data_IF_624297859365
#
_entry.id   IF_624297859365
#
_cell.length_a   1.000
_cell.length_b   1.000
_cell.length_c   1.000
_cell.angle_alpha   90.00
_cell.angle_beta   90.00
_cell.angle_gamma   90.00
#
_symmetry.space_group_name_H-M   'P 1'
#
loop_
_entity.id
_entity.type
_entity.pdbx_description
1 polymer ?
#
# COMPACT_ATOMS: atom_id res chain seq x y z
N UNK A 1 -57.23 36.90 67.40
CA UNK A 1 -55.86 37.56 66.66
C UNK A 1 -55.16 35.82 66.36
N UNK A 2 -55.25 35.41 65.17
CA UNK A 2 -55.05 34.45 64.97
C UNK A 2 -53.77 34.65 63.77
N UNK A 3 -52.37 34.49 63.87
CA UNK A 3 -51.41 34.99 62.78
C UNK A 3 -51.08 33.45 61.96
N UNK A 4 -51.57 33.71 60.29
CA UNK A 4 -51.09 32.62 59.44
C UNK A 4 -50.18 32.67 59.13
N UNK A 5 -49.06 31.20 59.15
CA UNK A 5 -47.68 31.20 58.82
C UNK A 5 -48.01 30.14 57.75
N UNK A 6 -47.32 31.23 56.71
CA UNK A 6 -47.46 31.07 55.30
C UNK A 6 -45.54 29.91 55.07
N UNK A 7 -46.42 29.06 54.89
CA UNK A 7 -45.45 27.48 54.02
C UNK A 7 -44.71 27.90 52.67
N UNK A 8 -43.27 28.07 52.79
CA UNK A 8 -42.44 28.95 52.02
C UNK A 8 -41.93 27.67 51.25
N UNK A 9 -41.98 26.93 50.22
CA UNK A 9 -41.55 25.74 49.50
C UNK A 9 -40.41 26.12 49.15
N UNK A 10 -39.29 25.72 49.34
CA UNK A 10 -38.31 26.07 48.55
C UNK A 10 -38.30 24.78 47.29
N UNK A 11 -37.82 25.20 46.59
CA UNK A 11 -37.83 24.33 45.07
C UNK A 11 -36.23 24.63 44.76
N UNK A 12 -35.66 23.45 45.23
CA UNK A 12 -34.49 23.33 44.53
C UNK A 12 -34.70 22.81 42.82
N UNK A 13 -34.39 23.71 42.04
CA UNK A 13 -33.74 23.24 40.71
C UNK A 13 -32.73 23.03 40.53
N UNK A 14 -32.36 21.39 40.59
CA UNK A 14 -31.62 20.75 40.09
C UNK A 14 -31.06 20.99 38.71
N UNK A 15 -29.97 21.90 38.12
CA UNK A 15 -29.30 21.79 36.94
C UNK A 15 -29.00 21.04 36.58
N UNK A 16 -29.25 19.93 35.79
CA UNK A 16 -28.23 18.70 35.37
C UNK A 16 -27.79 19.14 33.94
N UNK A 17 -26.15 19.68 34.39
CA UNK A 17 -25.38 19.98 33.48
C UNK A 17 -24.86 18.46 32.31
N UNK A 18 -25.65 18.58 31.71
CA UNK A 18 -25.46 17.25 31.00
C UNK A 18 -23.92 17.89 30.06
N UNK A 19 -22.89 17.31 30.53
CA UNK A 19 -21.52 17.30 30.13
C UNK A 19 -21.81 16.74 28.28
N UNK A 20 -22.05 16.90 27.48
CA UNK A 20 -21.95 17.26 26.24
C UNK A 20 -20.59 16.32 25.83
N UNK A 21 -19.75 15.33 26.18
CA UNK A 21 -18.61 15.18 25.70
C UNK A 21 -18.88 14.84 24.16
N UNK A 22 -18.85 15.17 23.30
CA UNK A 22 -18.60 15.39 21.61
C UNK A 22 -17.43 14.31 21.77
N UNK A 23 -17.44 13.50 21.55
CA UNK A 23 -16.60 11.99 21.14
C UNK A 23 -16.18 12.90 19.76
N UNK A 24 -15.31 13.28 19.54
CA UNK A 24 -14.62 14.03 18.56
C UNK A 24 -14.27 12.00 17.89
N UNK A 25 -14.42 11.48 17.10
CA UNK A 25 -14.17 10.78 16.43
C UNK A 25 -13.43 10.57 15.38
N UNK A 26 -12.38 10.87 15.73
CA UNK A 26 -11.44 10.99 14.28
C UNK A 26 -11.81 9.74 13.41
N UNK A 27 -12.57 9.57 12.40
CA UNK A 27 -12.70 8.99 11.29
C UNK A 27 -10.93 8.64 10.69
N UNK A 28 -10.43 7.31 11.01
CA UNK A 28 -9.49 6.86 10.42
C UNK A 28 -9.73 6.61 8.90
N UNK A 29 -8.71 7.16 8.05
CA UNK A 29 -8.96 6.93 6.45
C UNK A 29 -7.87 6.21 6.12
N UNK A 30 -7.91 5.18 4.55
CA UNK A 30 -7.07 5.02 3.81
C UNK A 30 -6.59 5.85 3.24
N UNK A 31 -5.69 6.94 3.20
CA UNK A 31 -5.06 7.80 2.41
C UNK A 31 -3.81 7.23 1.20
N UNK A 32 -3.30 5.66 1.39
CA UNK A 32 -2.98 5.45 0.12
C UNK A 32 -3.41 4.20 0.18
N UNK A 33 -3.91 3.68 -0.85
CA UNK A 33 -4.31 2.48 -1.06
C UNK A 33 -3.56 1.18 -1.08
N UNK A 34 -4.07 -0.11 -0.67
CA UNK A 34 -3.03 -1.21 -0.80
C UNK A 34 -2.35 -1.82 -1.91
N UNK A 35 -1.60 -1.86 -1.84
CA UNK A 35 -0.46 -2.18 -2.87
C UNK A 35 0.77 -3.15 -2.63
N UNK A 36 0.87 -3.95 -3.44
CA UNK A 36 1.73 -5.06 -3.44
C UNK A 36 2.74 -5.05 -3.84
N UNK A 37 4.21 -5.54 -2.65
CA UNK A 37 5.62 -5.94 -2.99
C UNK A 37 5.89 -7.30 -2.68
N UNK A 38 6.81 -7.77 -3.10
CA UNK A 38 7.60 -8.98 -2.36
C UNK A 38 7.23 -10.03 -2.71
N UNK A 39 6.38 -10.83 -3.27
CA UNK A 39 5.39 -11.83 -3.99
C UNK A 39 6.31 -12.73 -4.32
N UNK A 40 6.01 -13.66 -3.65
CA UNK A 40 6.89 -15.34 -3.55
C UNK A 40 5.91 -16.29 -4.08
N UNK A 41 6.07 -17.17 -4.50
CA UNK A 41 5.03 -18.58 -4.35
C UNK A 41 4.11 -18.89 -3.01
N UNK A 42 4.73 -18.30 -2.07
CA UNK A 42 3.54 -18.79 -1.15
C UNK A 42 3.39 -17.44 0.18
N UNK A 43 4.11 -16.73 -0.08
CA UNK A 43 3.79 -15.00 0.43
C UNK A 43 3.30 -14.02 -0.46
N UNK A 44 3.24 -12.83 0.26
CA UNK A 44 2.43 -11.72 -0.32
C UNK A 44 2.68 -10.97 0.36
N UNK A 45 3.35 -9.75 0.61
CA UNK A 45 3.44 -8.06 1.10
C UNK A 45 2.38 -7.18 0.61
N UNK A 46 1.20 -7.25 1.48
CA UNK A 46 0.39 -5.83 1.28
C UNK A 46 1.06 -4.97 1.96
N UNK A 47 1.15 -3.82 1.26
CA UNK A 47 0.98 -2.22 1.92
C UNK A 47 0.26 -1.29 1.88
N UNK A 48 0.08 -0.13 2.95
CA UNK A 48 -0.58 0.96 2.56
C UNK A 48 -0.53 2.26 3.64
N UNK A 49 -1.36 3.10 3.73
CA UNK A 49 -1.33 4.09 4.31
C UNK A 49 -2.63 4.98 5.30
N UNK A 50 -2.48 4.78 6.41
CA UNK A 50 -3.65 5.58 7.11
C UNK A 50 -3.19 7.25 7.78
N UNK A 51 -4.21 7.87 7.82
CA UNK A 51 -4.50 9.12 8.72
C UNK A 51 -4.10 9.42 9.92
N UNK A 52 -4.00 8.00 10.85
CA UNK A 52 -4.03 8.25 11.90
C UNK A 52 -3.37 6.78 13.00
N UNK A 53 -2.60 6.97 13.82
CA UNK A 53 -1.74 6.00 14.66
C UNK A 53 -2.70 4.90 14.81
N UNK A 54 -3.13 3.48 14.56
CA UNK A 54 -3.95 2.66 14.86
C UNK A 54 -3.71 1.01 14.23
N UNK A 55 -3.67 0.33 14.60
CA UNK A 55 -3.18 -1.18 13.72
C UNK A 55 -4.19 -1.31 13.12
N UNK A 56 -3.73 -1.81 11.91
CA UNK A 56 -3.87 -2.44 10.67
C UNK A 56 -4.09 -3.58 10.56
N UNK A 57 -5.27 -4.34 9.66
CA UNK A 57 -5.63 -6.07 9.53
C UNK A 57 -5.53 -5.66 7.73
N UNK A 58 -4.86 -7.44 7.40
CA UNK A 58 -5.13 -7.78 6.04
C UNK A 58 -6.25 -9.10 5.91
N UNK A 59 -7.10 -9.03 5.90
CA UNK A 59 -8.19 -9.69 5.53
C UNK A 59 -8.33 -10.52 4.23
N UNK A 60 -8.03 -11.97 4.24
CA UNK A 60 -7.64 -12.15 2.62
C UNK A 60 -8.11 -13.95 3.26
N UNK A 61 -8.32 -14.52 1.24
CA UNK A 61 -9.23 -15.69 1.21
C UNK A 61 -9.12 -16.03 0.08
N UNK A 62 -9.67 -17.31 -0.47
CA UNK A 62 -9.87 -18.00 -1.35
C UNK A 62 -10.67 -17.30 -2.86
N UNK A 63 -12.01 -16.70 -1.94
CA UNK A 63 -12.90 -16.27 -2.85
C UNK A 63 -13.10 -14.82 -2.43
N UNK A 64 -14.09 -13.96 -3.18
CA UNK A 64 -14.01 -12.26 -2.51
C UNK A 64 -15.18 -12.22 -1.59
N UNK A 65 -15.99 -13.51 -1.50
CA UNK A 65 -17.32 -13.14 -0.75
C UNK A 65 -16.71 -13.80 0.89
N UNK A 66 -15.44 -14.72 0.67
CA UNK A 66 -15.14 -14.99 1.98
C UNK A 66 -14.04 -14.95 2.46
N UNK A 67 -13.54 -14.20 2.75
CA UNK A 67 -12.22 -13.68 3.56
C UNK A 67 -11.74 -14.58 4.91
N UNK A 68 -11.37 -15.60 4.99
CA UNK A 68 -11.65 -16.18 6.53
C UNK A 68 -10.49 -15.82 7.00
N UNK A 69 -9.08 -15.58 6.77
CA UNK A 69 -8.29 -15.54 7.30
C UNK A 69 -7.78 -13.78 7.61
N UNK A 70 -6.96 -13.26 8.27
CA UNK A 70 -6.19 -12.57 9.02
C UNK A 70 -5.21 -12.39 9.08
N UNK A 71 -4.53 -11.10 9.17
CA UNK A 71 -2.98 -10.63 9.61
C UNK A 71 -2.96 -9.57 10.22
N UNK A 72 -2.53 -9.04 11.17
CA UNK A 72 -2.01 -7.85 11.83
C UNK A 72 -0.81 -7.38 10.84
N UNK A 73 -1.16 -6.21 10.51
CA UNK A 73 0.91 -5.07 9.87
C UNK A 73 1.16 -4.70 11.13
N UNK A 74 2.55 -5.12 11.04
CA UNK A 74 3.30 -3.86 11.22
C UNK A 74 3.02 -2.80 10.88
N UNK A 75 4.05 -1.51 11.62
CA UNK A 75 3.37 -0.06 11.04
C UNK A 75 4.44 1.08 11.24
N UNK A 76 5.19 1.75 10.47
CA UNK A 76 5.83 3.09 11.08
C UNK A 76 5.21 4.44 10.79
N UNK A 77 5.86 5.08 11.45
CA UNK A 77 5.46 6.91 11.12
C UNK A 77 5.45 7.14 9.59
N UNK A 78 4.31 7.59 9.22
CA UNK A 78 4.35 8.10 7.99
C UNK A 78 4.02 9.97 8.23
N UNK A 79 4.03 10.69 6.83
CA UNK A 79 3.96 11.93 7.69
C UNK A 79 3.06 12.34 8.55
N UNK A 80 3.27 13.46 9.46
CA UNK A 80 2.10 13.88 10.57
C UNK A 80 1.77 12.66 11.26
N UNK A 81 0.71 12.49 11.38
CA UNK A 81 0.28 11.06 12.30
C UNK A 81 -0.33 10.27 11.92
N UNK A 82 0.06 10.37 10.15
CA UNK A 82 -0.31 8.58 9.46
C UNK A 82 0.74 7.85 9.60
N UNK A 83 0.50 6.37 9.57
CA UNK A 83 1.12 5.20 9.49
C UNK A 83 0.86 4.33 7.95
N UNK A 84 2.23 4.43 7.82
CA UNK A 84 2.79 3.00 6.60
C UNK A 84 2.77 2.11 7.12
N UNK A 85 1.66 0.93 7.28
CA UNK A 85 1.72 -0.15 7.78
C UNK A 85 2.16 -1.33 6.08
N UNK A 86 2.38 -2.66 6.97
CA UNK A 86 3.26 -3.13 6.12
C UNK A 86 2.50 -4.97 6.55
N UNK A 87 1.91 -5.79 5.58
CA UNK A 87 1.51 -6.84 6.13
C UNK A 87 1.80 -7.90 5.24
N UNK A 88 2.57 -9.24 5.91
CA UNK A 88 2.95 -10.77 5.44
C UNK A 88 2.06 -11.42 5.46
N UNK A 89 1.53 -11.45 4.39
CA UNK A 89 0.89 -12.53 4.08
C UNK A 89 1.61 -14.19 3.92
N UNK A 90 1.24 -15.55 4.34
CA UNK A 90 1.96 -15.96 4.41
C UNK A 90 1.40 -17.54 4.26
N UNK A 91 2.06 -18.92 4.08
CA UNK A 91 1.87 -20.09 3.90
C UNK A 91 0.58 -20.06 2.67
N UNK A 92 0.53 -19.56 1.63
CA UNK A 92 0.25 -19.14 0.55
C UNK A 92 0.37 -20.75 -0.28
N UNK A 93 -0.35 -20.91 -1.52
CA UNK A 93 0.01 -22.36 -2.74
C UNK A 93 0.76 -20.94 -3.81
N UNK A 94 1.55 -22.05 -4.38
CA UNK A 94 1.56 -20.89 -5.87
C UNK A 94 1.08 -21.02 -6.78
N UNK A 95 1.24 -19.76 -7.62
CA UNK A 95 0.47 -19.73 -9.06
C UNK A 95 -0.84 -19.34 -8.81
N UNK A 96 -1.56 -19.08 -7.43
CA UNK A 96 -2.72 -19.64 -7.15
C UNK A 96 -3.32 -17.94 -6.87
N UNK A 97 -4.71 -17.72 -7.01
CA UNK A 97 -5.45 -16.51 -6.82
C UNK A 97 -6.07 -15.86 -5.47
N UNK A 98 -5.80 -14.90 -5.02
CA UNK A 98 -5.97 -14.79 -3.77
C UNK A 98 -6.72 -13.27 -3.62
N UNK A 99 -8.03 -12.93 -2.66
CA UNK A 99 -8.77 -11.60 -2.60
C UNK A 99 -7.81 -11.41 -1.27
N UNK A 100 -8.27 -10.34 -0.99
CA UNK A 100 -8.17 -9.23 -0.04
C UNK A 100 -8.39 -8.04 0.14
N UNK A 101 -8.55 -7.81 1.71
CA UNK A 101 -9.30 -6.24 1.65
C UNK A 101 -8.30 -5.90 3.02
N UNK A 102 -7.62 -4.67 3.05
CA UNK A 102 -6.90 -4.07 4.47
C UNK A 102 -8.30 -3.36 5.59
N UNK A 103 -8.56 -3.39 6.23
CA UNK A 103 -9.37 -2.74 7.41
C UNK A 103 -8.25 -2.13 8.50
N UNK A 104 -9.10 -0.89 8.78
CA UNK A 104 -8.22 -0.25 10.16
C UNK A 104 -8.67 -0.73 11.98
N UNK A 105 -8.24 -0.56 12.90
CA UNK A 105 -9.23 -0.88 13.75
C UNK A 105 -10.23 -0.40 14.03
N UNK A 106 -10.84 0.56 13.60
CA UNK A 106 -11.93 1.37 13.84
C UNK A 106 -13.09 1.27 12.78
N UNK A 107 -12.59 0.15 12.03
CA UNK A 107 -13.75 -0.40 10.99
C UNK A 107 -13.57 0.33 9.71
N UNK A 108 -12.71 0.67 9.35
CA UNK A 108 -13.03 1.36 7.76
C UNK A 108 -11.91 0.13 6.78
N UNK A 109 -13.10 0.09 5.81
CA UNK A 109 -12.61 -0.81 4.90
C UNK A 109 -12.02 -0.66 3.38
N UNK A 110 -11.15 -1.16 3.26
CA UNK A 110 -10.94 -1.24 1.51
C UNK A 110 -11.64 -1.73 0.63
N UNK A 111 -12.02 -1.21 -0.81
CA UNK A 111 -12.34 -2.43 -1.69
C UNK A 111 -11.60 -3.96 -1.68
N UNK A 112 -12.20 -4.41 -1.81
CA UNK A 112 -11.55 -5.91 -2.14
C UNK A 112 -11.07 -6.10 -3.25
N UNK A 113 -9.37 -6.43 -3.09
CA UNK A 113 -8.34 -6.64 -4.02
C UNK A 113 -8.28 -8.08 -4.72
N UNK A 114 -7.97 -8.55 -5.37
CA UNK A 114 -7.00 -9.83 -5.21
C UNK A 114 -5.46 -9.43 -6.01
N UNK A 115 -4.63 -10.63 -5.79
CA UNK A 115 -3.20 -10.70 -6.10
C UNK A 115 -3.15 -12.77 -6.67
N UNK A 116 -2.22 -12.70 -7.43
CA UNK A 116 -1.52 -14.40 -7.57
C UNK A 116 -0.21 -14.08 -6.83
N UNK A 117 -0.24 -15.01 -6.31
CA UNK A 117 1.19 -15.94 -5.53
C UNK A 117 2.52 -16.15 -7.23
N UNK A 118 3.40 -16.08 -7.44
CA UNK A 118 4.31 -16.41 -8.42
C UNK A 118 4.44 -18.19 -8.38
N UNK A 119 4.54 -18.84 -10.00
CA UNK A 119 5.05 -20.01 -9.94
C UNK A 119 6.44 -20.37 -9.17
N UNK A 120 6.61 -21.32 -8.93
CA UNK A 120 7.84 -22.24 -8.32
C UNK A 120 8.81 -22.03 -9.35
N UNK A 121 10.06 -22.13 -8.76
CA UNK A 121 11.29 -22.00 -9.82
C UNK A 121 11.50 -23.11 -10.53
N UNK A 122 10.72 -24.42 -10.44
CA UNK A 122 10.61 -25.59 -11.30
C UNK A 122 9.19 -25.30 -12.57
N UNK A 123 8.81 -24.22 -12.16
CA UNK A 123 7.26 -24.35 -13.56
C UNK A 123 7.96 -23.62 -14.45
N UNK A 124 7.95 -23.97 -15.76
CA UNK A 124 8.08 -24.20 -16.97
C UNK A 124 6.83 -22.95 -17.48
N UNK A 125 6.43 -22.14 -16.85
CA UNK A 125 5.09 -21.16 -17.58
C UNK A 125 5.68 -20.14 -17.70
N UNK A 126 5.19 -19.71 -19.18
CA UNK A 126 5.60 -18.38 -19.44
C UNK A 126 5.11 -17.13 -18.44
N UNK A 127 6.04 -15.69 -18.10
CA UNK A 127 5.83 -14.80 -17.52
C UNK A 127 5.15 -13.88 -18.13
N UNK A 128 4.70 -12.91 -17.65
CA UNK A 128 4.06 -11.82 -18.13
C UNK A 128 4.26 -10.75 -17.00
N UNK A 129 5.48 -9.47 -18.03
CA UNK A 129 5.99 -8.60 -16.94
C UNK A 129 6.06 -7.29 -17.82
N UNK A 130 5.22 -6.38 -17.00
CA UNK A 130 6.03 -5.04 -17.44
C UNK A 130 6.58 -4.88 -16.56
N UNK A 131 7.52 -3.30 -17.68
CA UNK A 131 8.61 -2.48 -16.97
C UNK A 131 8.42 -1.51 -17.62
N UNK A 132 8.28 -0.33 -16.68
CA UNK A 132 8.18 0.96 -17.42
C UNK A 132 9.07 1.94 -16.21
N UNK A 133 9.57 3.10 -16.82
CA UNK A 133 10.21 4.26 -16.04
C UNK A 133 9.78 5.43 -16.12
N UNK A 134 10.52 6.78 -15.51
CA UNK A 134 10.42 7.77 -16.12
C UNK A 134 8.86 8.57 -16.18
N UNK A 135 7.82 7.79 -15.26
CA UNK A 135 6.67 8.22 -15.19
C UNK A 135 6.62 8.99 -14.02
N UNK A 136 7.10 9.93 -13.96
CA UNK A 136 6.80 11.02 -13.04
C UNK A 136 5.98 11.83 -13.33
N UNK A 137 5.45 12.46 -12.80
CA UNK A 137 4.21 13.78 -13.40
C UNK A 137 5.29 15.11 -13.59
N UNK A 138 4.89 15.51 -14.73
CA UNK A 138 5.77 16.98 -15.37
C UNK A 138 4.80 18.06 -15.68
N UNK A 139 4.99 19.30 -15.84
CA UNK A 139 4.16 20.14 -16.04
C UNK A 139 3.24 19.66 -17.92
N UNK A 140 3.79 19.08 -18.84
CA UNK A 140 3.74 18.80 -20.17
C UNK A 140 2.68 17.75 -20.19
N UNK A 141 2.99 16.81 -19.11
CA UNK A 141 2.52 15.49 -18.67
C UNK A 141 1.83 15.26 -17.30
N UNK A 142 0.74 15.76 -17.39
CA UNK A 142 0.16 15.89 -15.81
C UNK A 142 -0.44 14.28 -15.22
N UNK A 143 -0.71 13.98 -16.44
CA UNK A 143 -1.30 12.30 -16.00
C UNK A 143 -0.92 11.51 -17.00
N UNK A 144 0.80 11.67 -17.01
CA UNK A 144 1.40 10.23 -17.56
C UNK A 144 0.88 8.72 -17.26
N UNK A 145 1.56 9.24 -16.04
CA UNK A 145 1.20 7.82 -15.22
C UNK A 145 -0.15 7.08 -15.09
N UNK A 146 -1.10 7.55 -14.90
CA UNK A 146 -2.29 7.26 -15.24
C UNK A 146 -2.71 6.86 -16.70
N UNK A 147 -2.42 7.40 -17.48
CA UNK A 147 -2.65 7.39 -18.74
C UNK A 147 -1.75 5.96 -19.48
N UNK A 148 -0.78 5.48 -19.00
CA UNK A 148 0.18 4.82 -19.11
C UNK A 148 -0.74 3.36 -18.09
N UNK A 149 -1.04 3.49 -17.40
CA UNK A 149 -2.31 1.96 -16.72
C UNK A 149 -3.54 2.50 -17.43
N UNK A 150 -4.07 3.35 -17.62
CA UNK A 150 -5.61 3.01 -17.88
C UNK A 150 -6.04 3.02 -19.69
N UNK A 151 -4.86 3.40 -20.23
CA UNK A 151 -5.08 3.70 -21.86
C UNK A 151 -3.73 2.39 -22.66
N UNK A 152 -2.47 2.13 -21.43
CA UNK A 152 -2.02 0.68 -21.94
C UNK A 152 -2.25 -0.35 -21.48
N UNK A 153 -1.50 -0.58 -20.22
CA UNK A 153 -1.12 -1.92 -19.32
C UNK A 153 -2.31 -2.63 -19.31
N UNK A 154 -3.42 -2.07 -18.58
CA UNK A 154 -4.91 -2.91 -18.73
C UNK A 154 -5.63 -3.03 -19.75
N UNK A 155 -5.91 -1.98 -21.00
CA UNK A 155 -6.33 -3.01 -22.02
C UNK A 155 -5.31 -3.61 -22.81
N UNK A 156 -4.18 -3.58 -22.95
CA UNK A 156 -3.82 -4.79 -23.40
C UNK A 156 -3.18 -5.76 -22.91
N UNK A 157 -3.58 -5.71 -21.50
CA UNK A 157 -3.58 -7.27 -20.95
C UNK A 157 -4.95 -8.01 -21.03
N UNK A 158 -6.20 -7.22 -20.99
CA UNK A 158 -7.27 -7.70 -21.03
C UNK A 158 -7.66 -7.90 -22.28
N UNK A 159 -6.75 -7.76 -23.54
CA UNK A 159 -6.53 -7.99 -25.01
C UNK A 159 -6.17 -8.88 -25.41
N UNK A 160 -5.31 -9.65 -24.78
CA UNK A 160 -3.74 -10.10 -25.10
C UNK A 160 -4.12 -11.74 -23.88
N UNK A 161 -4.59 -11.36 -22.61
CA UNK A 161 -4.34 -12.52 -21.40
C UNK A 161 -5.39 -12.98 -21.26
N UNK A 162 -5.53 -14.58 -21.11
CA UNK A 162 -6.95 -15.23 -20.95
C UNK A 162 -7.59 -14.46 -19.73
N UNK A 163 -6.75 -13.93 -18.77
CA UNK A 163 -7.60 -13.68 -17.38
C UNK A 163 -6.88 -11.96 -17.29
N UNK A 164 -6.71 -11.90 -18.18
CA UNK A 164 -5.92 -9.74 -18.06
C UNK A 164 -5.17 -9.78 -17.26
N UNK A 165 -5.04 -8.61 -16.48
CA UNK A 165 -4.11 -8.50 -15.10
C UNK A 165 -3.80 -9.24 -14.15
N UNK A 166 -4.49 -10.44 -14.36
CA UNK A 166 -4.24 -11.51 -13.42
C UNK A 166 -3.31 -12.28 -14.27
N UNK A 167 -2.83 -12.32 -15.26
CA UNK A 167 -1.93 -13.23 -15.62
C UNK A 167 -0.79 -12.42 -15.93
N UNK A 168 -0.43 -10.99 -15.09
CA UNK A 168 1.17 -10.11 -15.00
C UNK A 168 1.42 -10.57 -13.63
N UNK A 169 2.72 -11.46 -13.58
CA UNK A 169 3.29 -11.60 -12.82
C UNK A 169 4.14 -10.08 -11.71
N UNK A 170 4.95 -9.54 -12.30
CA UNK A 170 5.55 -8.44 -11.63
C UNK A 170 5.22 -7.12 -12.58
N UNK A 171 5.48 -5.83 -11.74
CA UNK A 171 5.80 -4.60 -13.04
C UNK A 171 7.39 -4.30 -12.11
N UNK A 172 8.24 -4.28 -13.23
CA UNK A 172 9.05 -3.51 -12.80
C UNK A 172 9.62 -2.11 -13.10
N UNK A 173 9.80 -1.18 -11.99
CA UNK A 173 10.09 0.07 -12.18
C UNK A 173 11.96 0.55 -12.09
N UNK A 174 12.79 0.73 -12.45
CA UNK A 174 13.97 0.98 -12.84
C UNK A 174 14.32 2.53 -12.61
N UNK A 175 13.74 3.06 -11.70
CA UNK A 175 14.03 4.35 -11.08
C UNK A 175 12.63 5.53 -11.33
N UNK A 176 12.96 6.90 -10.91
CA UNK A 176 11.82 7.59 -11.56
C UNK A 176 10.61 7.40 -11.46
N UNK A 177 10.19 7.22 -10.58
CA UNK A 177 8.88 6.83 -9.97
C UNK A 177 7.64 8.07 -9.57
N UNK A 178 8.43 9.12 -9.12
CA UNK A 178 8.31 10.63 -8.68
C UNK A 178 9.06 11.19 -9.05
N UNK A 179 8.61 12.75 -9.08
CA UNK A 179 9.59 14.15 -9.67
C UNK A 179 9.93 14.14 -8.72
N UNK A 180 10.08 14.47 -6.94
CA UNK A 180 10.69 14.84 -6.04
C UNK A 180 10.17 13.94 -4.54
N UNK A 181 11.36 13.72 -4.15
CA UNK A 181 11.31 12.27 -3.11
C UNK A 181 10.40 12.97 -1.80
N UNK A 182 9.05 13.87 -1.91
CA UNK A 182 8.70 14.46 -0.97
C UNK A 182 6.88 13.37 -1.07
N UNK A 183 6.80 13.81 0.03
CA UNK A 183 5.17 12.71 0.47
C UNK A 183 4.29 13.17 -0.45
N UNK A 184 4.16 14.63 -0.46
CA UNK A 184 3.16 15.09 -2.03
C UNK A 184 2.96 14.44 -3.03
N UNK A 185 4.19 14.26 -3.38
CA UNK A 185 4.62 13.79 -4.82
C UNK A 185 4.51 12.42 -4.86
N UNK A 186 5.33 11.47 -4.12
CA UNK A 186 4.34 9.84 -3.78
C UNK A 186 3.21 9.77 -3.51
N UNK A 187 2.02 10.42 -2.48
CA UNK A 187 0.86 9.98 -2.56
C UNK A 187 0.12 10.61 -3.66
N UNK A 188 0.02 11.90 -4.32
CA UNK A 188 -0.86 12.43 -5.13
C UNK A 188 -0.27 11.73 -7.00
N UNK A 189 1.36 11.58 -7.22
CA UNK A 189 1.60 11.35 -8.54
C UNK A 189 1.94 9.88 -8.64
N UNK A 190 2.09 9.26 -7.79
CA UNK A 190 2.83 8.00 -8.07
C UNK A 190 1.34 6.68 -7.11
N UNK A 191 0.63 6.61 -6.00
CA UNK A 191 0.07 5.96 -5.04
C UNK A 191 -1.33 6.45 -5.71
N UNK A 192 -1.36 7.86 -5.88
CA UNK A 192 -3.34 7.92 -6.56
C UNK A 192 -3.17 7.50 -7.82
N UNK A 193 -2.54 7.72 -8.38
CA UNK A 193 -3.09 7.14 -10.47
C UNK A 193 -2.53 5.76 -10.40
N UNK A 194 -1.99 5.14 -9.58
CA UNK A 194 -1.37 3.38 -9.48
C UNK A 194 -2.58 2.42 -8.88
N UNK A 195 -3.64 3.23 -8.66
CA UNK A 195 -4.89 2.31 -7.75
C UNK A 195 -5.24 1.53 -8.25
N UNK A 196 -4.98 1.14 -10.05
CA UNK A 196 -5.48 0.48 -11.22
C UNK A 196 -4.60 -0.48 -11.02
N UNK A 197 -3.51 -0.61 -10.69
CA UNK A 197 -2.65 -1.57 -10.58
C UNK A 197 -2.04 -2.24 -9.86
N UNK A 198 -1.25 -1.20 -8.99
CA UNK A 198 -0.36 -2.00 -7.82
C UNK A 198 -1.22 -2.39 -6.65
N UNK A 199 -2.58 -2.84 -6.35
CA UNK A 199 -3.12 -3.63 -5.13
C UNK A 199 -3.37 -4.83 -6.25
N UNK A 200 -3.27 -5.00 -7.65
CA UNK A 200 -3.59 -6.52 -8.06
C UNK A 200 -2.19 -7.18 -8.65
N UNK A 201 -0.88 -6.07 -8.56
CA UNK A 201 0.47 -6.37 -9.10
C UNK A 201 1.45 -6.11 -8.20
N UNK A 202 2.31 -7.29 -8.08
CA UNK A 202 2.84 -6.31 -7.18
C UNK A 202 4.52 -6.14 -8.08
N UNK A 203 5.12 -5.12 -7.07
CA UNK A 203 5.88 -3.66 -8.06
C UNK A 203 6.97 -3.85 -6.96
N UNK A 204 8.16 -3.83 -7.94
CA UNK A 204 9.86 -4.32 -7.94
C UNK A 204 10.47 -3.03 -8.40
N UNK A 205 10.47 -2.25 -7.73
CA UNK A 205 10.96 -0.74 -7.77
C UNK A 205 12.62 -0.67 -7.57
N UNK A 206 13.58 -0.02 -8.09
CA UNK A 206 14.56 0.31 -7.59
C UNK A 206 14.82 2.27 -7.65
N UNK A 207 15.67 2.92 -6.64
CA UNK A 207 14.77 4.08 -7.15
C UNK A 207 16.17 4.58 -7.84
N UNK A 208 15.21 5.92 -8.78
CA UNK A 208 16.05 7.30 -9.20
C UNK A 208 16.52 7.89 -8.46
N UNK A 209 17.33 9.01 -9.66
CA UNK A 209 18.09 9.84 -8.90
C UNK A 209 16.77 11.17 -8.68
N UNK A 210 15.42 10.88 -9.24
CA UNK A 210 14.20 11.81 -8.66
C UNK A 210 13.67 11.41 -7.08
N UNK A 211 14.45 10.37 -6.88
CA UNK A 211 13.55 9.74 -5.09
C UNK A 211 14.66 10.32 -4.25
N UNK A 212 15.84 10.37 -4.42
CA UNK A 212 16.30 11.50 -3.67
C UNK A 212 16.29 12.91 -3.52
N UNK A 213 15.72 13.39 -4.42
CA UNK A 213 15.28 14.73 -4.57
C UNK A 213 14.64 14.89 -3.10
N UNK A 214 14.46 16.33 -2.58
CA UNK A 214 13.86 16.70 -1.46
C UNK A 214 13.76 15.83 -0.11
N UNK A 215 13.42 15.41 0.46
CA UNK A 215 13.56 14.67 1.72
C UNK A 215 14.53 13.56 1.61
N UNK A 216 14.87 13.66 -0.04
CA UNK A 216 16.07 11.91 0.07
C UNK A 216 15.56 10.40 -0.39
N UNK A 217 16.10 9.80 0.06
CA UNK A 217 16.16 8.23 -0.08
C UNK A 217 14.75 7.78 0.96
N UNK A 218 14.92 8.18 2.52
CA UNK A 218 13.46 7.92 3.00
C UNK A 218 12.21 7.05 2.46
N UNK A 219 11.85 8.08 1.98
CA UNK A 219 10.25 7.87 1.87
C UNK A 219 10.33 6.54 0.50
N UNK A 220 11.14 6.43 -0.27
CA UNK A 220 11.40 5.45 -1.11
C UNK A 220 11.48 3.61 -0.35
N UNK A 221 12.63 3.86 0.54
CA UNK A 221 12.29 2.93 1.36
C UNK A 221 10.96 2.63 2.81
N UNK A 222 10.49 4.01 3.13
CA UNK A 222 9.54 3.80 3.70
C UNK A 222 8.33 3.20 3.44
N UNK A 223 8.09 3.30 1.76
CA UNK A 223 7.18 3.14 1.27
C UNK A 223 7.66 1.52 0.09
N UNK A 224 8.34 0.84 0.67
CA UNK A 224 9.15 -0.23 0.26
C UNK A 224 8.89 -1.47 1.44
N UNK A 225 8.81 -2.92 0.79
CA UNK A 225 9.03 -3.85 1.37
C UNK A 225 9.85 -4.82 -0.30
N UNK A 226 11.43 -4.25 -0.39
CA UNK A 226 11.78 -5.31 -1.40
C UNK A 226 13.14 -6.22 -0.83
N UNK A 227 13.51 -7.36 -1.01
CA UNK A 227 14.27 -8.28 -0.74
C UNK A 227 15.49 -8.31 -0.31
N UNK A 228 16.00 -8.13 0.87
CA UNK A 228 16.73 -7.74 1.83
C UNK A 228 18.17 -8.53 1.49
N UNK A 229 18.37 -8.89 0.19
CA UNK A 229 19.75 -10.01 0.06
C UNK A 229 20.48 -9.53 -1.29
N UNK A 230 20.52 -8.17 -1.38
CA UNK A 230 21.51 -7.22 -1.79
C UNK A 230 22.71 -7.36 -0.76
N UNK A 231 22.86 -5.66 -1.42
CA UNK A 231 23.95 -5.03 -0.16
C UNK A 231 23.39 -4.86 0.91
N UNK A 232 24.63 -5.33 2.44
CA UNK A 232 23.82 -5.27 3.27
C UNK A 232 24.04 -2.95 4.25
N UNK A 233 24.75 -2.79 2.87
CA UNK A 233 25.16 -1.70 3.74
C UNK A 233 23.57 -0.44 2.65
N UNK A 234 23.10 -0.96 1.88
CA UNK A 234 22.08 -0.22 1.26
C UNK A 234 20.87 -1.21 1.15
N UNK A 235 20.01 -1.98 1.92
CA UNK A 235 19.40 -2.86 2.26
C UNK A 235 18.09 -2.13 1.50
N UNK A 236 17.39 -3.03 0.60
CA UNK A 236 16.36 -2.40 -0.13
C UNK A 236 16.29 -1.66 -1.43
N UNK A 237 17.78 -1.22 -1.75
CA UNK A 237 18.32 -0.17 -2.70
C UNK A 237 19.15 -1.17 -3.14
N UNK A 238 19.91 -2.18 -3.30
CA UNK A 238 20.09 -3.72 -4.19
C UNK A 238 19.25 -4.77 -3.93
N UNK A 239 19.11 -5.48 -4.85
CA UNK A 239 18.33 -6.71 -4.00
C UNK A 239 18.39 -7.39 -5.51
N UNK A 240 17.87 -8.84 -5.39
CA UNK A 240 17.65 -9.81 -6.30
C UNK A 240 16.24 -10.65 -6.02
N UNK A 241 15.50 -11.12 -7.30
CA UNK A 241 14.31 -11.57 -6.68
C UNK A 241 13.84 -12.99 -7.95
N UNK A 242 13.74 -13.90 -7.53
CA UNK A 242 13.28 -15.10 -8.07
C UNK A 242 11.80 -14.86 -8.52
N UNK A 243 11.70 -15.46 -9.75
CA UNK A 243 10.22 -15.74 -10.14
C UNK A 243 9.86 -16.45 -11.32
N UNK A 244 9.72 -17.45 -10.93
CA UNK A 244 9.70 -18.76 -11.38
C UNK A 244 11.18 -18.97 -12.08
N UNK A 245 11.41 -19.44 -13.31
CA UNK A 245 13.17 -19.35 -14.21
C UNK A 245 13.56 -18.23 -13.88
N UNK A 246 13.15 -17.10 -13.90
CA UNK A 246 13.73 -16.03 -14.03
C UNK A 246 14.13 -15.33 -13.10
N UNK A 247 14.97 -14.64 -12.70
CA UNK A 247 15.74 -13.94 -12.06
C UNK A 247 16.59 -12.47 -12.22
N UNK A 248 15.61 -11.63 -11.79
CA UNK A 248 15.88 -10.37 -11.77
C UNK A 248 16.23 -9.66 -10.83
N UNK A 249 17.30 -8.73 -10.94
CA UNK A 249 18.48 -8.19 -10.02
C UNK A 249 18.00 -6.35 -10.17
N UNK A 250 17.86 -5.58 -8.97
CA UNK A 250 17.49 -4.48 -8.95
C UNK A 250 19.04 -3.84 -8.36
N UNK A 251 19.50 -2.76 -9.08
CA UNK A 251 20.79 -2.13 -9.03
C UNK A 251 20.65 -0.79 -8.94
N UNK A 252 20.83 0.17 -8.13
CA UNK A 252 20.81 1.31 -7.16
C UNK A 252 21.86 1.73 -8.25
N UNK A 253 21.72 3.01 -9.16
CA UNK A 253 23.44 3.33 -10.09
C UNK A 253 23.24 5.13 -8.77
N UNK A 254 22.60 5.55 -7.87
CA UNK A 254 22.79 6.62 -7.10
C UNK A 254 23.83 6.08 -6.33
N UNK A 255 23.80 5.06 -5.52
CA UNK A 255 24.65 4.66 -5.05
C UNK A 255 25.89 4.45 -5.33
N UNK A 256 27.18 4.51 -4.76
CA UNK A 256 28.31 4.49 -5.41
C UNK A 256 29.22 3.33 -4.73
N UNK A 257 28.47 3.16 -3.50
CA UNK A 257 29.28 2.11 -2.46
C UNK A 257 28.46 0.78 -2.68
N UNK A 258 28.16 0.01 -4.01
CA UNK A 258 27.87 -0.99 -3.33
C UNK A 258 28.04 -2.31 -3.48
N UNK A 259 28.56 -2.90 -2.31
CA UNK A 259 29.38 -3.72 -1.91
C UNK A 259 29.05 -5.42 -3.02
N UNK A 260 29.37 -5.02 -4.42
CA UNK A 260 29.09 -6.33 -5.16
C UNK A 260 30.69 -7.26 -4.94
#
# INVERSE_FOLDING_TARGET
>A
MTASFSNFKRHLIAISVACCLTLISFSQNIVVAPYLQNGSPTNMTVMWETDVANDGYVDWGMTAATLTNTVTSASISGEGNNRIHTALITGLNDDTKYFYKVRTFTGIVSATYFFKTHPTKTSEKSLNIVAMSDMQRDGSNPNVFETIINSGIIPVANANYPNGMEDIEAILIPGDLVATGTYSSWRDTYFTPSVGITPYVPTYPVPGNHEYYGTGISLFLDYSDLPLNGSPSNPEEWWYKDISNLRIVGLNSNSPNADL
#
